data_IF_333884989962
#
_entry.id   IF_333884989962
#
_cell.length_a   1.000
_cell.length_b   1.000
_cell.length_c   1.000
_cell.angle_alpha   90.00
_cell.angle_beta   90.00
_cell.angle_gamma   90.00
#
_symmetry.space_group_name_H-M   'P 1'
#
loop_
_entity.id
_entity.type
_entity.pdbx_description
1 polymer ?
#
# COMPACT_ATOMS: atom_id res chain seq x y z
N UNK A 1 1.54 18.09 11.36
CA UNK A 1 0.80 17.85 10.88
C UNK A 1 1.49 17.11 10.17
N UNK A 2 1.47 15.57 10.27
CA UNK A 2 2.23 15.01 9.78
C UNK A 2 2.63 14.95 8.17
N UNK A 3 3.85 15.07 7.86
CA UNK A 3 4.06 15.44 6.63
C UNK A 3 4.67 13.76 6.04
N UNK A 4 3.29 13.44 5.69
CA UNK A 4 2.63 11.99 4.57
C UNK A 4 4.26 12.44 3.66
N UNK A 5 4.89 12.21 3.38
CA UNK A 5 5.87 12.41 2.10
C UNK A 5 4.93 11.00 1.17
N UNK A 6 4.26 11.46 0.34
CA UNK A 6 3.86 10.34 -0.29
C UNK A 6 4.60 10.12 -1.55
N UNK A 7 5.61 9.23 -1.22
CA UNK A 7 6.21 8.66 -1.99
C UNK A 7 5.88 8.15 -3.10
N UNK A 8 5.98 8.30 -4.61
CA UNK A 8 5.25 7.82 -5.22
C UNK A 8 4.90 5.96 -5.29
N UNK A 9 5.86 5.17 -4.09
CA UNK A 9 5.38 3.91 -3.80
C UNK A 9 5.73 3.96 -2.55
N UNK A 10 4.81 3.55 -2.12
CA UNK A 10 4.29 2.86 -0.57
C UNK A 10 4.14 1.70 0.06
N UNK A 11 4.59 1.09 1.22
CA UNK A 11 3.93 -0.35 1.74
C UNK A 11 2.50 -0.14 2.18
N UNK A 12 1.89 -1.03 1.87
CA UNK A 12 0.46 -0.94 2.45
C UNK A 12 0.11 -2.77 2.98
N UNK A 13 -0.43 -2.52 3.81
CA UNK A 13 -1.12 -4.07 4.91
C UNK A 13 -2.27 -4.19 4.31
N UNK A 14 -2.58 -5.45 3.90
CA UNK A 14 -3.81 -6.13 3.69
C UNK A 14 -4.46 -6.58 4.78
N UNK A 15 -6.08 -6.69 4.88
CA UNK A 15 -6.67 -7.19 5.83
C UNK A 15 -6.65 -8.41 6.05
N UNK A 16 -5.91 -9.40 5.21
CA UNK A 16 -5.11 -10.69 5.25
C UNK A 16 -3.99 -11.09 5.76
N UNK A 17 -3.29 -10.03 6.11
CA UNK A 17 -2.19 -9.80 7.09
C UNK A 17 -0.87 -9.98 6.14
N UNK A 18 -0.93 -9.81 4.91
CA UNK A 18 0.17 -9.68 3.97
C UNK A 18 0.53 -8.14 3.90
N UNK A 19 2.08 -7.88 3.64
CA UNK A 19 2.46 -6.52 3.51
C UNK A 19 2.94 -6.58 1.95
N UNK A 20 3.01 -5.70 1.05
CA UNK A 20 3.13 -5.73 -0.57
C UNK A 20 3.44 -3.88 -0.38
N UNK A 21 4.00 -3.27 -1.69
CA UNK A 21 4.59 -2.49 -2.06
C UNK A 21 3.27 -2.28 -3.09
N UNK A 22 2.69 -0.73 -3.54
CA UNK A 22 1.88 -0.34 -3.74
C UNK A 22 2.26 1.49 -4.45
N UNK A 23 2.03 1.25 -5.95
CA UNK A 23 1.82 2.97 -6.08
C UNK A 23 0.77 3.59 -5.66
N UNK A 24 0.93 4.80 -4.37
CA UNK A 24 0.16 5.53 -3.92
C UNK A 24 0.11 6.80 -4.36
N UNK A 25 -0.43 7.33 -5.48
CA UNK A 25 -0.36 8.56 -6.24
C UNK A 25 -1.52 9.38 -5.25
N UNK A 26 -1.28 10.55 -4.32
CA UNK A 26 -2.67 11.08 -3.72
C UNK A 26 -3.09 12.42 -5.11
N UNK A 27 -4.54 12.12 -5.06
CA UNK A 27 -4.87 13.03 -6.30
C UNK A 27 -5.31 13.01 -7.62
N UNK A 28 -4.63 12.01 -7.95
CA UNK A 28 -4.62 11.81 -9.63
C UNK A 28 -5.95 10.80 -10.08
N UNK A 29 -6.25 10.09 -8.75
CA UNK A 29 -7.85 9.17 -8.94
C UNK A 29 -9.40 10.11 -8.26
N UNK A 30 -9.75 10.60 -9.00
CA UNK A 30 -11.54 11.17 -8.63
C UNK A 30 -12.47 10.02 -8.53
N UNK A 31 -11.97 8.95 -8.52
CA UNK A 31 -13.23 7.62 -8.86
C UNK A 31 -12.89 7.11 -7.05
N UNK A 32 -12.31 7.82 -6.09
CA UNK A 32 -12.31 6.82 -4.72
C UNK A 32 -12.76 8.06 -4.03
N UNK A 33 -13.76 8.43 -2.97
CA UNK A 33 -14.43 9.08 -1.85
C UNK A 33 -13.09 8.24 -0.97
N UNK A 34 -12.40 9.20 -0.11
CA UNK A 34 -11.40 9.43 0.44
C UNK A 34 -12.21 8.40 1.85
N UNK A 35 -11.48 7.58 1.71
CA UNK A 35 -11.40 6.79 2.96
C UNK A 35 -10.09 6.87 4.16
N UNK A 36 -9.66 7.82 3.45
CA UNK A 36 -8.22 8.45 4.00
C UNK A 36 -6.90 7.33 3.67
N UNK A 37 -6.44 6.59 4.73
CA UNK A 37 -5.52 5.65 4.76
C UNK A 37 -6.02 4.27 3.99
N UNK A 38 -7.20 4.27 3.44
CA UNK A 38 -7.71 2.78 3.27
C UNK A 38 -8.01 2.49 1.79
N UNK A 39 -7.24 1.56 0.79
CA UNK A 39 -7.97 1.91 -0.24
C UNK A 39 -8.31 -0.06 -0.30
N UNK A 40 -9.18 -0.13 -1.66
CA UNK A 40 -10.02 -1.42 -1.69
C UNK A 40 -9.16 -1.76 -2.87
N UNK A 41 -8.63 -2.78 -3.14
CA UNK A 41 -7.44 -3.19 -4.31
C UNK A 41 -7.26 -4.50 -4.28
N UNK A 42 -6.70 -5.51 -5.29
CA UNK A 42 -6.24 -6.60 -5.00
C UNK A 42 -4.95 -6.93 -5.13
N UNK A 43 -4.77 -7.59 -3.76
CA UNK A 43 -3.59 -8.15 -2.97
C UNK A 43 -2.91 -9.15 -3.52
N UNK A 44 -1.98 -8.80 -4.04
CA UNK A 44 -0.83 -9.45 -4.94
C UNK A 44 -0.23 -10.85 -4.05
N UNK A 45 -0.35 -10.60 -2.67
CA UNK A 45 -0.26 -11.97 -1.95
C UNK A 45 -1.37 -13.03 -1.76
N UNK A 46 -2.25 -12.77 -1.40
CA UNK A 46 -3.48 -13.55 -1.48
C UNK A 46 -4.20 -13.68 -3.14
N UNK A 47 -4.34 -13.13 -3.94
CA UNK A 47 -4.83 -12.84 -5.31
C UNK A 47 -5.98 -12.11 -5.39
N UNK A 48 -6.76 -11.83 -4.08
CA UNK A 48 -8.38 -11.26 -3.83
C UNK A 48 -7.75 -10.50 -3.35
N UNK A 49 -9.20 -9.50 -3.79
CA UNK A 49 -10.00 -8.18 -3.30
C UNK A 49 -9.70 -8.22 -2.45
N UNK A 50 -8.92 -6.91 -1.33
CA UNK A 50 -8.81 -6.73 0.13
C UNK A 50 -8.92 -5.26 0.48
N UNK A 51 -9.07 -4.70 1.73
CA UNK A 51 -8.81 -3.39 1.93
C UNK A 51 -7.31 -3.36 2.37
N UNK A 52 -6.50 -2.23 2.05
CA UNK A 52 -5.23 -2.32 2.03
C UNK A 52 -5.05 -0.86 2.48
N UNK A 53 -4.55 -1.08 3.73
CA UNK A 53 -4.25 0.24 4.81
C UNK A 53 -2.60 0.62 4.24
N UNK A 54 -2.08 1.99 4.66
CA UNK A 54 -0.93 2.42 4.51
C UNK A 54 -0.34 2.03 5.89
N UNK A 55 1.22 1.79 5.54
CA UNK A 55 2.12 1.59 6.73
C UNK A 55 2.73 2.55 6.89
N UNK A 56 2.41 3.33 8.54
CA UNK A 56 3.57 4.78 8.39
C UNK A 56 4.94 4.38 8.60
N UNK A 57 5.48 5.66 8.25
CA UNK A 57 7.10 4.89 7.90
C UNK A 57 7.93 4.48 9.11
N UNK A 58 7.45 5.30 10.29
CA UNK A 58 7.45 4.50 11.70
C UNK A 58 7.45 2.89 12.19
N UNK A 59 6.62 2.57 11.42
CA UNK A 59 6.23 1.18 12.00
C UNK A 59 6.89 0.13 10.29
N UNK A 60 7.58 0.94 9.12
CA UNK A 60 8.23 -0.02 8.62
C UNK A 60 9.76 -0.71 9.08
N UNK A 61 9.52 -1.83 9.93
CA UNK A 61 10.56 -2.78 10.45
C UNK A 61 11.23 -3.70 9.30
N UNK A 62 11.89 -3.98 9.13
CA UNK A 62 13.18 -4.43 8.13
C UNK A 62 12.96 -5.97 7.79
N UNK A 63 11.89 -6.35 8.92
CA UNK A 63 11.30 -7.22 8.59
C UNK A 63 9.96 -6.89 7.27
N UNK A 64 9.09 -5.93 7.69
CA UNK A 64 8.27 -5.52 6.70
C UNK A 64 8.58 -5.45 5.44
N UNK A 65 9.44 -4.70 5.01
CA UNK A 65 10.06 -4.04 4.29
C UNK A 65 10.66 -5.32 3.18
N UNK A 66 11.33 -6.09 4.35
CA UNK A 66 11.73 -7.67 3.42
C UNK A 66 10.36 -8.03 2.62
N UNK A 67 9.29 -8.03 3.34
CA UNK A 67 7.99 -9.32 2.79
C UNK A 67 7.43 -8.37 1.62
N UNK A 68 7.79 -6.66 1.94
CA UNK A 68 7.19 -6.02 0.80
C UNK A 68 7.85 -5.85 -0.56
N UNK A 69 9.15 -5.91 -0.14
CA UNK A 69 10.64 -5.86 -1.41
C UNK A 69 9.41 -7.41 -2.07
N UNK A 70 8.84 -8.80 -1.82
CA UNK A 70 8.75 -10.02 -2.45
C UNK A 70 7.70 -9.40 -3.38
N UNK A 71 7.31 -8.40 -3.20
CA UNK A 71 6.07 -8.06 -3.62
C UNK A 71 6.06 -6.38 -4.57
N UNK A 72 6.63 -6.42 -5.34
CA UNK A 72 7.35 -4.86 -5.23
C UNK A 72 5.65 -4.05 -6.27
N UNK A 73 5.72 -3.05 -6.23
CA UNK A 73 4.59 -2.07 -7.64
C UNK A 73 5.08 -2.61 -8.41
N UNK A 74 4.79 -3.88 -8.93
CA UNK A 74 4.98 -3.87 -10.35
C UNK A 74 4.54 -3.06 -11.04
N UNK A 75 4.64 -2.41 -12.37
CA UNK A 75 4.34 -2.45 -13.24
C UNK A 75 3.57 -3.17 -14.27
N UNK A 76 2.27 -3.84 -14.03
CA UNK A 76 1.60 -4.44 -14.98
C UNK A 76 2.05 -4.34 -16.32
N UNK A 77 2.71 -4.82 -17.26
CA UNK A 77 3.20 -4.84 -18.52
C UNK A 77 1.98 -3.95 -19.43
#
# INVERSE_FOLDING_TARGET
MSEKTYADEVIVRCSGGGYYRTRWIPLVSFKSIRFGAYRFQRCPVHGRWEMAGIVEDDDQTPEIISEADKYPASRVP
#
